data_IF_550745274336
#
_entry.id   IF_550745274336
#
_cell.length_a   1.000
_cell.length_b   1.000
_cell.length_c   1.000
_cell.angle_alpha   90.00
_cell.angle_beta   90.00
_cell.angle_gamma   90.00
#
_symmetry.space_group_name_H-M   'P 1'
#
loop_
_entity.id
_entity.type
_entity.pdbx_description
1 polymer ?
#
# COMPACT_ATOMS: atom_id res chain seq x y z
N UNK A 1 -20.44 -16.46 -14.16
CA UNK A 1 -20.01 -15.54 -14.70
C UNK A 1 -21.12 -14.26 -14.08
N UNK A 2 -20.18 -13.43 -12.79
CA UNK A 2 -21.68 -12.79 -12.49
C UNK A 2 -20.55 -10.97 -12.08
N UNK A 3 -21.57 -10.42 -12.45
CA UNK A 3 -21.45 -8.76 -12.42
C UNK A 3 -20.76 -8.32 -12.35
N UNK A 4 -20.46 -7.35 -12.96
CA UNK A 4 -19.93 -5.95 -13.54
C UNK A 4 -20.92 -4.97 -13.48
N UNK A 5 -21.31 -4.73 -12.29
CA UNK A 5 -22.80 -3.92 -11.71
C UNK A 5 -22.25 -2.84 -10.89
N UNK A 6 -20.55 -2.02 -11.47
CA UNK A 6 -20.20 -0.80 -11.10
C UNK A 6 -20.13 0.11 -11.66
N UNK A 7 -20.45 1.05 -12.37
CA UNK A 7 -20.09 1.91 -13.11
C UNK A 7 -20.92 2.67 -14.03
N UNK A 8 -22.43 2.54 -13.73
CA UNK A 8 -23.76 3.32 -14.69
C UNK A 8 -23.39 4.16 -14.07
N UNK A 9 -23.45 4.84 -13.07
CA UNK A 9 -23.44 6.44 -12.81
C UNK A 9 -22.93 7.32 -13.17
N UNK A 10 -21.65 6.87 -13.36
CA UNK A 10 -20.37 8.06 -14.27
C UNK A 10 -21.07 8.15 -15.36
N UNK A 11 -21.32 7.19 -16.46
CA UNK A 11 -21.48 7.38 -18.14
C UNK A 11 -22.41 7.99 -18.26
N UNK A 12 -24.02 7.51 -17.30
CA UNK A 12 -25.25 8.08 -16.99
C UNK A 12 -25.13 9.85 -16.58
N UNK A 13 -24.06 10.30 -16.36
CA UNK A 13 -23.98 11.96 -16.09
C UNK A 13 -23.44 12.46 -16.75
N UNK A 14 -22.54 11.42 -17.54
CA UNK A 14 -22.05 12.22 -18.87
C UNK A 14 -22.82 12.70 -19.88
N UNK A 15 -23.38 11.70 -20.74
CA UNK A 15 -24.74 11.81 -21.19
C UNK A 15 -25.71 12.24 -20.82
N UNK A 16 -25.86 12.67 -19.79
CA UNK A 16 -27.20 13.60 -19.67
C UNK A 16 -27.20 14.72 -19.70
N UNK A 17 -26.22 15.29 -19.42
CA UNK A 17 -25.57 16.85 -19.15
C UNK A 17 -25.30 17.51 -20.42
N UNK A 18 -24.64 16.37 -21.48
CA UNK A 18 -24.67 16.65 -22.69
C UNK A 18 -25.57 17.67 -23.60
N UNK A 19 -27.21 17.12 -23.28
CA UNK A 19 -28.28 16.94 -24.06
C UNK A 19 -28.86 18.63 -23.42
N UNK A 20 -28.60 18.85 -22.75
CA UNK A 20 -29.30 20.10 -21.53
C UNK A 20 -28.58 21.27 -21.14
N UNK A 21 -27.33 21.80 -22.00
CA UNK A 21 -27.52 23.58 -21.57
C UNK A 21 -25.94 24.00 -22.19
N UNK A 22 -26.15 25.29 -22.59
CA UNK A 22 -25.27 25.85 -23.24
C UNK A 22 -23.94 26.26 -22.62
N UNK A 23 -22.62 25.74 -24.02
CA UNK A 23 -21.11 25.72 -23.67
C UNK A 23 -21.05 26.91 -22.53
N UNK A 24 -20.16 26.21 -21.37
CA UNK A 24 -19.04 27.19 -21.03
C UNK A 24 -18.09 26.10 -21.41
N UNK A 25 -17.11 26.48 -21.66
CA UNK A 25 -16.02 25.69 -22.20
C UNK A 25 -15.46 24.77 -21.55
N UNK A 26 -15.94 23.63 -22.63
CA UNK A 26 -15.63 21.83 -22.88
C UNK A 26 -14.35 21.69 -21.28
N UNK A 27 -13.56 22.53 -22.59
CA UNK A 27 -11.74 22.38 -21.79
C UNK A 27 -12.13 22.26 -20.12
N UNK A 28 -12.46 23.23 -19.53
CA UNK A 28 -12.65 23.01 -18.65
C UNK A 28 -13.39 22.29 -17.44
N UNK A 29 -14.64 21.74 -17.78
CA UNK A 29 -14.95 20.88 -17.21
C UNK A 29 -14.38 19.48 -17.30
N UNK A 30 -13.85 19.34 -18.34
CA UNK A 30 -12.99 18.22 -18.46
C UNK A 30 -12.04 18.33 -17.45
N UNK A 31 -11.07 19.24 -17.63
CA UNK A 31 -10.18 19.51 -16.78
C UNK A 31 -10.59 19.33 -15.27
N UNK A 32 -11.82 19.69 -14.79
CA UNK A 32 -12.21 19.12 -13.19
C UNK A 32 -12.51 18.20 -13.49
N UNK A 33 -13.31 17.72 -13.97
CA UNK A 33 -13.50 15.86 -14.34
C UNK A 33 -11.64 15.11 -14.16
N UNK A 34 -11.58 15.43 -14.81
CA UNK A 34 -10.14 14.49 -14.47
C UNK A 34 -8.90 15.37 -13.48
N UNK A 35 -9.24 16.11 -12.80
CA UNK A 35 -8.48 16.18 -11.46
C UNK A 35 -9.26 15.62 -10.58
N UNK A 36 -10.27 15.73 -10.41
CA UNK A 36 -11.60 15.08 -9.53
C UNK A 36 -11.20 13.57 -9.36
N UNK A 37 -10.93 12.63 -10.75
CA UNK A 37 -10.81 11.46 -11.02
C UNK A 37 -9.20 11.08 -10.35
N UNK A 38 -8.60 12.19 -10.96
CA UNK A 38 -7.11 12.26 -10.25
C UNK A 38 -6.95 12.27 -8.56
N UNK A 39 -7.72 12.88 -8.14
CA UNK A 39 -7.62 12.98 -6.77
C UNK A 39 -8.33 11.74 -6.05
N UNK A 40 -8.68 11.45 -6.34
CA UNK A 40 -10.23 9.65 -6.20
C UNK A 40 -9.19 8.72 -6.38
N UNK A 41 -7.86 8.70 -7.26
CA UNK A 41 -7.22 7.46 -7.74
C UNK A 41 -5.84 8.01 -6.87
N UNK A 42 -5.64 8.95 -6.21
CA UNK A 42 -4.84 9.07 -5.16
C UNK A 42 -4.78 8.05 -3.75
N UNK A 43 -3.31 7.36 -3.62
CA UNK A 43 -3.56 6.97 -2.37
C UNK A 43 -2.67 7.36 -1.47
N UNK A 44 -2.30 8.67 -1.48
CA UNK A 44 -1.73 9.39 -0.57
C UNK A 44 -2.81 10.16 0.15
N UNK A 45 -3.85 10.70 -0.54
CA UNK A 45 -5.00 11.23 0.04
C UNK A 45 -6.15 10.23 0.72
N UNK A 46 -5.98 9.23 -0.05
CA UNK A 46 -6.65 8.18 0.82
C UNK A 46 -6.18 7.77 2.44
N UNK A 47 -4.88 7.72 2.18
CA UNK A 47 -4.29 7.35 3.62
C UNK A 47 -4.39 8.91 4.36
N UNK A 48 -4.35 9.94 3.96
CA UNK A 48 -4.22 11.38 4.86
C UNK A 48 -5.22 11.53 5.37
N UNK A 49 -6.73 11.19 4.31
CA UNK A 49 -7.71 11.96 4.61
C UNK A 49 -8.84 10.91 5.07
N UNK A 50 -8.12 9.68 5.66
CA UNK A 50 -9.18 8.47 6.39
C UNK A 50 -9.81 8.87 7.27
N UNK A 51 -11.39 8.93 6.89
CA UNK A 51 -12.06 9.22 8.49
C UNK A 51 -12.37 7.55 9.20
N UNK A 52 -11.81 6.85 8.61
CA UNK A 52 -11.91 5.26 9.99
C UNK A 52 -12.08 5.86 11.03
N UNK A 53 -13.14 5.08 11.67
CA UNK A 53 -13.40 5.11 13.29
C UNK A 53 -12.52 4.64 13.68
N UNK A 54 -11.88 4.84 15.06
CA UNK A 54 -10.75 4.78 15.54
C UNK A 54 -11.35 3.36 16.35
N UNK A 55 -11.46 2.21 15.82
CA UNK A 55 -11.60 0.55 16.82
C UNK A 55 -11.21 0.55 18.25
N UNK A 56 -9.56 1.12 18.35
CA UNK A 56 -8.96 1.30 19.72
C UNK A 56 -9.13 -0.56 20.67
N UNK A 57 -7.96 -0.67 19.51
CA UNK A 57 -7.78 -2.48 20.04
C UNK A 57 -6.45 -2.30 21.14
N UNK A 58 -5.63 -3.12 22.07
CA UNK A 58 -4.97 -3.51 22.71
C UNK A 58 -3.76 -4.25 21.50
N UNK A 59 -3.12 -4.02 20.81
CA UNK A 59 -1.96 -4.51 20.05
C UNK A 59 -0.98 -5.67 20.79
N UNK A 60 -1.47 -6.07 20.10
CA UNK A 60 -0.45 -7.47 20.63
C UNK A 60 1.47 -7.91 20.20
N UNK A 61 2.41 -7.73 20.80
CA UNK A 61 3.54 -7.92 20.53
C UNK A 61 4.47 -9.31 20.95
N UNK A 62 4.89 -9.89 20.03
CA UNK A 62 5.33 -11.45 20.08
C UNK A 62 6.60 -10.63 19.81
N UNK A 63 7.55 -11.62 20.84
CA UNK A 63 9.13 -11.92 20.47
C UNK A 63 9.44 -13.03 19.62
N UNK A 64 10.69 -12.73 19.16
CA UNK A 64 11.44 -13.50 18.36
C UNK A 64 10.57 -13.45 17.01
N UNK A 65 10.12 -12.32 16.58
CA UNK A 65 9.89 -11.97 15.22
C UNK A 65 10.44 -11.34 14.26
N UNK A 66 10.96 -11.60 13.14
CA UNK A 66 11.27 -10.53 11.87
C UNK A 66 10.48 -9.10 12.03
N UNK A 67 8.95 -9.14 12.63
CA UNK A 67 8.30 -7.97 13.20
C UNK A 67 7.05 -8.40 13.62
N UNK A 68 6.98 -7.46 14.46
CA UNK A 68 5.52 -7.48 15.61
C UNK A 68 5.33 -6.00 15.84
N UNK A 69 4.05 -5.92 15.31
CA UNK A 69 3.97 -4.54 15.61
C UNK A 69 1.80 -4.21 15.36
N UNK A 70 1.35 -3.55 15.73
CA UNK A 70 0.00 -3.03 15.47
C UNK A 70 -0.48 -1.51 15.40
N UNK A 71 -1.41 -1.07 14.97
CA UNK A 71 -2.14 0.31 15.17
C UNK A 71 -3.32 0.51 15.78
N UNK A 72 -3.07 1.14 17.06
CA UNK A 72 -4.06 1.28 17.98
C UNK A 72 -5.40 2.18 17.59
N UNK A 73 -5.03 2.81 16.26
CA UNK A 73 -5.99 3.52 15.47
C UNK A 73 -6.83 3.09 14.74
N UNK A 74 -6.19 1.76 14.25
CA UNK A 74 -6.98 0.94 13.31
C UNK A 74 -7.49 -0.21 13.80
N UNK A 75 -6.79 -0.33 14.98
CA UNK A 75 -6.53 -1.64 15.64
C UNK A 75 -6.20 -3.12 14.84
N UNK A 76 -5.67 -2.96 13.72
CA UNK A 76 -4.68 -3.78 12.56
C UNK A 76 -3.43 -4.17 13.16
N UNK A 77 -3.31 -5.11 13.25
CA UNK A 77 -1.63 -6.05 13.75
C UNK A 77 -0.98 -7.04 12.90
N UNK A 78 -0.13 -6.64 12.48
CA UNK A 78 0.89 -7.66 11.76
C UNK A 78 2.00 -8.23 12.54
N UNK A 79 2.38 -9.19 12.43
CA UNK A 79 3.36 -10.33 13.09
C UNK A 79 3.88 -10.98 11.66
N UNK A 80 5.14 -11.60 11.65
CA UNK A 80 5.96 -11.98 10.84
C UNK A 80 7.03 -13.06 10.94
N UNK A 81 6.96 -14.26 10.47
CA UNK A 81 8.81 -14.76 10.60
C UNK A 81 8.82 -15.46 9.66
N UNK A 82 10.02 -16.11 9.61
CA UNK A 82 10.33 -16.98 8.31
C UNK A 82 9.40 -18.33 8.14
N UNK A 83 8.92 -18.37 7.74
CA UNK A 83 8.27 -20.21 7.60
C UNK A 83 9.54 -21.13 7.57
N UNK A 84 8.78 -21.89 8.08
CA UNK A 84 9.80 -23.79 8.18
C UNK A 84 10.08 -23.75 6.27
N UNK A 85 9.54 -23.65 5.33
CA UNK A 85 9.63 -24.00 3.81
C UNK A 85 10.67 -22.90 3.37
N UNK A 86 11.20 -21.79 4.07
CA UNK A 86 12.24 -20.52 3.70
C UNK A 86 13.15 -20.85 3.17
N UNK A 87 13.27 -20.65 2.18
CA UNK A 87 14.98 -20.87 1.47
C UNK A 87 15.56 -19.18 1.22
N UNK A 88 16.69 -19.70 0.87
CA UNK A 88 17.59 -18.84 0.27
C UNK A 88 16.83 -18.41 -1.43
N UNK A 89 17.06 -19.44 -2.06
CA UNK A 89 15.82 -19.10 -3.41
C UNK A 89 14.72 -18.51 -3.30
N UNK A 90 13.99 -19.33 -2.27
CA UNK A 90 12.48 -18.80 -2.23
C UNK A 90 12.06 -18.56 -0.69
N UNK A 91 12.41 -17.12 -0.90
CA UNK A 91 12.24 -16.84 1.19
C UNK A 91 10.72 -16.41 1.18
N UNK A 92 10.27 -17.45 1.86
CA UNK A 92 8.68 -17.62 2.69
C UNK A 92 8.73 -17.03 4.06
N UNK A 93 7.75 -16.13 3.82
CA UNK A 93 7.67 -15.29 5.07
C UNK A 93 5.69 -15.67 5.60
N UNK A 94 5.83 -16.09 6.87
CA UNK A 94 4.67 -16.50 7.53
C UNK A 94 4.13 -14.85 8.26
N UNK A 95 2.80 -14.85 7.56
CA UNK A 95 2.22 -13.40 8.59
C UNK A 95 0.85 -13.89 9.32
N UNK A 96 0.85 -13.35 10.31
CA UNK A 96 -0.44 -13.44 10.54
C UNK A 96 -0.89 -11.58 11.49
N UNK A 97 -2.23 -11.93 11.87
CA UNK A 97 -2.77 -10.39 12.47
C UNK A 97 -4.00 -10.24 12.69
N UNK A 98 -4.10 -8.97 12.77
CA UNK A 98 -5.79 -8.35 12.74
C UNK A 98 -5.83 -7.50 11.68
N UNK A 99 -6.96 -7.98 10.89
CA UNK A 99 -7.45 -6.84 8.93
C UNK A 99 -8.08 -5.96 10.33
N UNK A 100 -9.07 -4.61 9.08
CA UNK A 100 -9.38 -3.53 9.61
C UNK A 100 -10.67 -3.83 10.36
N UNK A 101 -11.38 -5.04 9.85
CA UNK A 101 -12.56 -5.58 10.81
C UNK A 101 -12.51 -5.91 11.76
N UNK A 102 -11.44 -6.40 12.05
CA UNK A 102 -10.98 -6.90 13.55
C UNK A 102 -11.04 -8.67 13.33
N UNK A 103 -11.14 -9.51 11.84
CA UNK A 103 -11.08 -10.78 11.68
C UNK A 103 -9.45 -11.07 11.86
N UNK A 104 -9.04 -12.25 12.67
CA UNK A 104 -7.39 -12.91 12.42
C UNK A 104 -7.49 -13.45 10.95
N UNK A 105 -6.11 -12.88 10.52
CA UNK A 105 -5.63 -13.70 9.25
C UNK A 105 -4.49 -14.28 9.68
N UNK A 106 -3.67 -15.10 8.70
CA UNK A 106 -2.83 -15.47 8.21
C UNK A 106 -2.14 -15.99 6.99
N UNK A 107 -0.97 -15.97 6.80
CA UNK A 107 -0.72 -16.37 4.88
C UNK A 107 0.58 -16.14 4.54
N UNK A 108 1.33 -17.03 3.79
CA UNK A 108 2.25 -17.49 3.57
C UNK A 108 2.49 -16.57 2.32
N UNK A 109 3.63 -15.77 2.52
CA UNK A 109 4.08 -14.98 1.41
C UNK A 109 5.37 -15.04 0.81
N UNK A 110 5.81 -15.86 -0.28
CA UNK A 110 6.57 -16.10 -1.30
C UNK A 110 7.25 -14.91 -1.95
N UNK A 111 8.34 -14.05 -1.11
CA UNK A 111 8.78 -12.79 -1.01
C UNK A 111 9.23 -12.66 -2.56
N UNK A 112 9.86 -13.19 -3.01
CA UNK A 112 10.26 -13.18 -4.81
C UNK A 112 9.06 -12.90 -5.55
N UNK A 113 7.94 -13.05 -5.32
CA UNK A 113 6.54 -12.85 -5.82
C UNK A 113 5.44 -11.34 -5.72
N UNK A 114 6.07 -10.76 -4.25
CA UNK A 114 5.55 -9.85 -4.46
C UNK A 114 6.08 -8.45 -5.60
N UNK A 115 4.70 -8.25 -5.81
CA UNK A 115 4.45 -7.20 -7.22
C UNK A 115 4.30 -5.57 -6.05
N UNK A 116 5.30 -5.15 -5.62
CA UNK A 116 4.64 -3.51 -5.22
C UNK A 116 3.94 -2.56 -6.21
N UNK A 117 3.62 -2.86 -7.46
CA UNK A 117 2.55 -2.69 -7.77
C UNK A 117 0.94 -2.65 -7.43
N UNK A 118 1.47 -4.42 -7.43
CA UNK A 118 0.20 -4.94 -6.61
C UNK A 118 -0.27 -5.67 -5.62
N UNK A 119 0.37 -4.86 -4.51
CA UNK A 119 0.72 -6.10 -3.33
C UNK A 119 -0.40 -5.35 -2.27
N UNK A 120 -0.43 -6.33 -1.02
CA UNK A 120 -1.15 -6.02 0.03
C UNK A 120 0.30 -5.14 1.28
N UNK A 121 -0.42 -4.35 1.89
CA UNK A 121 0.95 -4.35 3.03
C UNK A 121 1.08 -5.32 3.54
N UNK A 122 0.51 -6.41 4.38
CA UNK A 122 1.17 -7.47 4.39
C UNK A 122 2.25 -7.73 3.86
N UNK A 123 2.23 -7.79 2.28
CA UNK A 123 3.08 -8.45 1.63
C UNK A 123 4.18 -7.40 1.21
N UNK A 124 3.80 -6.52 1.36
CA UNK A 124 5.10 -5.30 1.39
C UNK A 124 6.06 -5.06 2.59
N UNK A 125 5.23 -5.58 3.37
CA UNK A 125 5.60 -5.53 5.24
C UNK A 125 7.13 -6.73 5.01
N UNK A 126 6.31 -7.95 4.43
CA UNK A 126 7.33 -9.21 4.43
C UNK A 126 8.56 -8.68 3.36
N UNK A 127 8.61 -8.28 2.55
CA UNK A 127 9.59 -8.02 1.71
C UNK A 127 10.62 -6.84 2.24
N UNK A 128 9.78 -5.57 3.00
CA UNK A 128 10.60 -4.52 3.02
C UNK A 128 11.39 -5.40 4.35
N UNK A 129 11.26 -6.36 5.26
CA UNK A 129 12.01 -6.77 6.77
C UNK A 129 12.71 -8.10 6.18
N UNK A 130 12.68 -8.83 4.74
CA UNK A 130 13.47 -10.09 4.18
C UNK A 130 14.76 -8.92 4.11
N UNK A 131 14.15 -7.81 3.13
CA UNK A 131 15.27 -6.92 2.11
C UNK A 131 16.23 -6.36 3.72
N UNK A 132 15.85 -5.69 4.74
CA UNK A 132 16.27 -5.39 6.04
C UNK A 132 17.29 -6.73 6.47
N UNK A 133 16.69 -7.77 6.83
CA UNK A 133 17.27 -9.04 7.11
C UNK A 133 18.53 -9.42 6.72
N UNK A 134 18.42 -9.49 5.32
CA UNK A 134 19.39 -9.44 4.37
C UNK A 134 20.72 -8.78 3.92
N UNK A 135 20.42 -7.24 4.83
CA UNK A 135 20.82 -6.29 4.78
C UNK A 135 21.27 -5.15 3.21
N UNK A 136 20.47 -5.55 2.74
CA UNK A 136 20.30 -4.57 1.41
C UNK A 136 20.95 -3.17 1.37
N UNK A 137 21.65 -2.84 0.73
CA UNK A 137 22.49 -1.64 0.79
C UNK A 137 21.22 -0.13 1.06
N UNK A 138 20.70 -0.50 0.14
CA UNK A 138 19.44 0.59 -0.34
C UNK A 138 18.73 1.02 0.84
N UNK A 139 18.12 -0.28 1.55
CA UNK A 139 16.72 -0.39 2.35
C UNK A 139 17.70 0.28 4.06
N UNK A 140 18.72 -0.54 4.00
CA UNK A 140 19.77 -0.34 5.22
C UNK A 140 20.26 1.01 5.45
N UNK A 141 20.15 2.02 4.46
CA UNK A 141 21.27 3.22 4.54
C UNK A 141 20.04 4.18 4.80
N UNK A 142 18.86 4.10 3.96
CA UNK A 142 17.70 4.75 3.95
C UNK A 142 17.14 4.60 6.08
N UNK A 143 17.71 3.20 6.80
CA UNK A 143 17.20 2.83 7.78
C UNK A 143 16.22 2.26 8.05
N UNK A 144 15.45 1.13 9.03
CA UNK A 144 14.19 0.76 9.36
C UNK A 144 13.09 1.99 8.97
N UNK A 145 13.42 2.88 8.88
CA UNK A 145 12.01 4.39 8.83
C UNK A 145 11.63 4.37 7.23
N UNK A 146 12.16 3.40 6.69
CA UNK A 146 11.13 2.99 5.50
C UNK A 146 9.86 2.65 5.19
N UNK A 147 8.76 2.91 4.49
CA UNK A 147 7.75 3.03 4.30
C UNK A 147 6.64 2.40 5.31
N UNK A 148 6.80 1.61 6.31
CA UNK A 148 5.89 0.44 6.75
C UNK A 148 6.19 0.34 8.48
N UNK A 149 7.08 1.43 9.25
CA UNK A 149 6.81 2.02 10.27
C UNK A 149 5.72 3.37 10.27
N UNK A 150 5.59 4.09 8.65
CA UNK A 150 4.33 4.31 8.34
C UNK A 150 2.93 3.66 8.19
N UNK A 151 3.60 1.90 7.77
CA UNK A 151 2.27 1.77 6.98
C UNK A 151 1.35 1.23 8.36
N UNK A 152 1.89 1.00 9.16
CA UNK A 152 1.12 0.83 10.56
C UNK A 152 0.42 2.29 10.52
N UNK A 153 0.55 3.21 10.32
CA UNK A 153 0.15 4.55 10.77
C UNK A 153 -0.63 5.16 9.37
N UNK A 154 -0.07 4.85 8.69
CA UNK A 154 -0.70 5.66 6.97
C UNK A 154 -2.10 4.35 6.76
N UNK A 155 -1.29 3.10 6.87
CA UNK A 155 -2.49 1.94 6.96
C UNK A 155 -4.19 2.68 7.59
N UNK A 156 -3.78 3.80 8.00
CA UNK A 156 -5.36 4.33 8.91
C UNK A 156 -6.06 4.20 8.10
N UNK A 157 -5.80 4.50 6.82
CA UNK A 157 -6.78 4.54 5.32
C UNK A 157 -7.02 3.04 4.84
N UNK A 158 -6.26 1.90 4.79
CA UNK A 158 -6.26 0.69 4.13
C UNK A 158 -6.18 -0.35 5.09
N UNK A 159 -6.93 -1.54 4.23
CA UNK A 159 -6.80 -2.84 5.41
C UNK A 159 -5.25 -3.31 4.97
N UNK A 160 -5.67 -3.94 5.84
CA UNK A 160 -3.63 -4.66 5.68
C UNK A 160 -3.60 -6.05 4.21
N UNK A 161 -4.79 -6.15 4.22
CA UNK A 161 -4.89 -6.98 2.82
C UNK A 161 -5.48 -6.50 1.58
N UNK A 162 -5.69 -5.15 1.82
CA UNK A 162 -5.91 -5.05 0.71
C UNK A 162 -5.11 -4.11 -0.81
N UNK A 163 -4.85 -4.92 -1.83
CA UNK A 163 -4.17 -4.71 -2.61
C UNK A 163 -4.07 -3.31 -3.64
N UNK A 164 -2.72 -2.81 -3.16
CA UNK A 164 -2.52 -1.56 -3.55
C UNK A 164 -0.71 -1.46 -4.72
N UNK A 165 -1.11 -0.08 -5.31
CA UNK A 165 -0.03 0.20 -5.92
C UNK A 165 1.26 1.33 -5.09
N UNK A 166 1.84 0.32 -4.30
CA UNK A 166 2.60 0.84 -3.30
C UNK A 166 3.71 1.97 -4.20
N UNK A 167 4.41 1.65 -5.20
CA UNK A 167 5.05 2.48 -6.47
C UNK A 167 4.25 3.95 -6.50
N UNK A 168 2.93 4.05 -6.71
CA UNK A 168 1.98 5.07 -6.42
C UNK A 168 2.40 5.64 -5.79
N UNK A 169 1.69 4.83 -4.46
CA UNK A 169 1.60 5.46 -3.19
C UNK A 169 3.02 6.56 -2.68
N UNK A 170 4.39 5.66 -2.64
CA UNK A 170 5.48 6.27 -2.48
C UNK A 170 5.91 7.54 -3.83
N UNK A 171 5.33 7.73 -4.53
CA UNK A 171 5.98 8.77 -5.84
C UNK A 171 4.84 9.60 -5.33
N UNK A 172 4.00 9.89 -5.04
CA UNK A 172 2.89 10.66 -4.17
C UNK A 172 2.85 11.69 -3.35
N UNK A 173 3.39 10.25 -2.51
CA UNK A 173 4.15 10.82 -1.22
C UNK A 173 5.11 11.77 -1.18
N UNK A 174 6.35 11.45 -2.17
CA UNK A 174 7.53 11.74 -2.46
C UNK A 174 6.98 13.56 -3.25
N UNK A 175 6.01 13.54 -3.71
CA UNK A 175 5.72 14.38 -5.03
C UNK A 175 5.08 16.20 -3.80
N UNK A 176 4.41 15.67 -2.88
CA UNK A 176 3.27 16.64 -1.58
C UNK A 176 4.43 16.38 -0.37
N UNK A 177 5.56 16.43 -0.08
CA UNK A 177 6.40 16.17 1.10
C UNK A 177 7.36 17.49 0.79
N UNK A 178 7.78 18.18 1.74
CA UNK A 178 8.56 19.80 1.91
C UNK A 178 9.79 19.10 2.04
N UNK A 179 10.23 17.83 2.52
CA UNK A 179 11.51 17.59 2.81
C UNK A 179 11.76 16.57 1.79
N UNK A 180 12.83 17.23 1.05
CA UNK A 180 13.46 16.63 -0.70
C UNK A 180 13.84 15.78 0.18
N UNK A 181 14.71 15.28 1.36
CA UNK A 181 15.74 14.06 1.58
C UNK A 181 14.55 12.86 1.96
N UNK A 182 13.54 13.18 2.21
CA UNK A 182 12.26 12.21 2.55
C UNK A 182 12.05 11.82 1.13
N UNK A 183 11.53 12.73 0.58
CA UNK A 183 11.27 12.95 -1.22
C UNK A 183 11.99 11.51 -2.18
N UNK A 184 13.59 11.79 -2.12
CA UNK A 184 14.63 11.42 -2.94
C UNK A 184 14.52 9.70 -1.96
N UNK A 185 14.72 9.92 -0.71
CA UNK A 185 14.54 8.02 -0.25
C UNK A 185 13.26 7.42 -0.69
N UNK A 186 11.99 7.97 -0.33
CA UNK A 186 10.36 7.66 -0.98
C UNK A 186 11.06 6.62 -2.39
N UNK A 187 11.91 7.98 -3.31
CA UNK A 187 11.81 7.07 -4.58
C UNK A 187 13.03 6.15 -4.76
N UNK A 188 14.16 6.19 -3.93
CA UNK A 188 14.76 5.25 -4.03
C UNK A 188 14.44 3.65 -3.57
N UNK A 189 13.49 3.93 -2.57
CA UNK A 189 12.88 2.62 -1.90
C UNK A 189 11.92 2.01 -2.78
N UNK A 190 10.91 3.12 -3.63
CA UNK A 190 10.17 2.31 -4.82
C UNK A 190 10.93 1.75 -6.17
N UNK A 191 12.07 2.48 -6.54
CA UNK A 191 12.60 1.65 -7.16
C UNK A 191 13.75 0.36 -6.80
N UNK A 192 14.15 0.52 -5.65
CA UNK A 192 14.19 -0.56 -5.31
C UNK A 192 13.27 -2.26 -4.96
N UNK A 193 12.45 -1.87 -4.51
CA UNK A 193 11.32 -2.53 -4.55
C UNK A 193 10.91 -3.37 -6.21
N UNK A 194 11.29 -2.21 -6.45
CA UNK A 194 10.61 -2.62 -8.58
C UNK A 194 11.81 -3.67 -8.88
N UNK A 195 13.03 -3.49 -8.74
CA UNK A 195 14.37 -3.76 -9.42
C UNK A 195 14.45 -5.49 -8.48
N UNK A 196 14.20 -5.49 -6.86
CA UNK A 196 14.12 -6.69 -6.47
C UNK A 196 12.67 -7.77 -6.81
N UNK A 197 11.66 -7.36 -7.07
CA UNK A 197 10.92 -7.81 -7.77
C UNK A 197 10.94 -8.49 -9.56
N UNK A 198 11.63 -7.35 -10.04
CA UNK A 198 11.95 -7.76 -11.56
C UNK A 198 13.01 -8.92 -11.60
N UNK A 199 14.03 -8.58 -10.42
CA UNK A 199 15.02 -10.00 -10.60
C UNK A 199 14.70 -11.03 -10.01
N UNK A 200 13.54 -11.33 -9.33
CA UNK A 200 13.26 -12.49 -8.89
C UNK A 200 11.75 -13.26 -9.78
N UNK A 201 11.01 -12.61 -10.08
CA UNK A 201 10.05 -12.77 -11.55
C UNK A 201 10.32 -13.82 -12.40
N UNK A 202 9.68 -15.21 -12.13
CA UNK A 202 9.94 -16.15 -12.81
C UNK A 202 8.99 -15.95 -14.25
N UNK A 203 9.83 -16.16 -15.75
CA UNK A 203 9.33 -16.13 -16.69
C UNK A 203 8.04 -17.09 -16.77
#
# INVERSE_FOLDING_TARGET
MNNVAFNSCARLNYLQNTRQNKTPNTTQYAAQYATQYAESQSLINRSVYSNNTPVRRIAHVYGGCLFSGGNGRSGQEIHMKYDESSTEEDPVIRAWGIDSKGNEYEQLIHVNEVDPQNATPVEMKALEEHLFATKDEVITSTGKRSLIASILGSLSGFDVNEKLNFVQYMNEGAAITMDKSSAIRSQLDAERYLLYYRQHKKE
#
